data_IF_836046530743
#
_entry.id   IF_836046530743
#
_cell.length_a   1.000
_cell.length_b   1.000
_cell.length_c   1.000
_cell.angle_alpha   90.00
_cell.angle_beta   90.00
_cell.angle_gamma   90.00
#
_symmetry.space_group_name_H-M   'P 1'
#
loop_
_entity.id
_entity.type
_entity.pdbx_description
1 polymer ?
#
# COMPACT_ATOMS: atom_id res chain seq x y z
N UNK A 1 36.91 53.32 35.78
CA UNK A 1 37.15 53.43 34.35
C UNK A 1 36.99 51.97 33.90
N UNK A 2 36.17 51.75 32.96
CA UNK A 2 35.91 51.41 31.74
C UNK A 2 37.04 49.88 31.29
N UNK A 3 36.64 48.79 30.52
CA UNK A 3 35.45 48.58 29.63
C UNK A 3 36.01 47.02 29.37
N UNK A 4 34.00 47.14 29.33
CA UNK A 4 33.46 45.51 29.06
C UNK A 4 34.59 44.90 27.97
N UNK A 5 34.53 43.80 27.60
CA UNK A 5 35.12 43.29 26.74
C UNK A 5 34.56 42.20 26.34
N UNK A 6 33.20 42.48 25.44
CA UNK A 6 32.81 41.49 25.24
C UNK A 6 32.82 40.68 23.76
N UNK A 7 33.48 39.63 23.58
CA UNK A 7 33.89 38.72 22.49
C UNK A 7 32.71 37.96 21.61
N UNK A 8 31.92 39.50 20.99
CA UNK A 8 31.15 39.24 20.11
C UNK A 8 31.67 38.64 18.59
N UNK A 9 31.68 37.38 18.56
CA UNK A 9 31.92 36.57 17.32
C UNK A 9 30.75 37.04 16.29
N UNK A 10 31.01 37.97 15.40
CA UNK A 10 30.23 37.80 14.32
C UNK A 10 30.62 37.16 13.07
N UNK A 11 29.83 35.98 13.04
CA UNK A 11 30.09 34.99 12.18
C UNK A 11 28.61 35.46 11.09
N UNK A 12 29.48 36.15 10.69
CA UNK A 12 28.76 36.96 9.43
C UNK A 12 29.15 35.92 8.30
N UNK A 13 28.60 34.78 8.11
CA UNK A 13 28.42 33.54 6.89
C UNK A 13 27.35 33.54 6.27
N UNK A 14 26.91 34.67 5.23
CA UNK A 14 25.50 34.38 4.24
C UNK A 14 26.15 32.82 3.26
N UNK A 15 25.31 32.41 4.44
CA UNK A 15 24.67 30.95 3.63
C UNK A 15 23.38 31.31 2.88
N UNK A 16 23.24 31.70 1.53
CA UNK A 16 22.30 31.50 0.68
C UNK A 16 22.50 30.32 0.11
N UNK A 17 22.05 28.84 1.27
CA UNK A 17 21.48 27.94 0.48
C UNK A 17 19.80 28.07 0.31
N UNK A 18 19.58 27.51 -1.16
CA UNK A 18 18.22 27.56 -1.56
C UNK A 18 17.34 27.60 -0.27
N UNK A 19 15.88 28.05 0.16
CA UNK A 19 14.85 27.17 -0.03
C UNK A 19 14.47 26.39 -0.91
N UNK A 20 14.79 25.25 -0.34
CA UNK A 20 14.83 24.44 -1.06
C UNK A 20 12.72 24.15 -0.50
N UNK A 21 12.26 23.87 -1.85
CA UNK A 21 10.71 24.75 -1.30
C UNK A 21 10.30 23.31 -0.75
N UNK A 22 10.20 23.32 0.73
CA UNK A 22 9.01 22.64 1.57
C UNK A 22 7.44 23.06 0.95
N UNK A 23 7.46 21.70 -0.04
CA UNK A 23 6.46 21.42 -1.21
C UNK A 23 5.17 21.13 0.41
N UNK A 24 4.43 22.39 0.85
CA UNK A 24 3.22 21.91 1.63
C UNK A 24 2.44 20.75 0.99
N UNK A 25 3.05 19.80 1.45
CA UNK A 25 2.07 18.33 1.30
C UNK A 25 1.11 18.58 2.32
N UNK A 26 -0.39 18.81 1.24
CA UNK A 26 -1.38 18.99 1.59
C UNK A 26 -1.84 17.52 1.35
N UNK A 27 -2.50 17.15 2.76
CA UNK A 27 -3.17 15.55 3.03
C UNK A 27 -4.36 15.67 1.95
N UNK A 28 -4.85 14.51 1.39
CA UNK A 28 -6.22 14.53 0.66
C UNK A 28 -7.28 15.44 1.28
N UNK A 29 -7.73 16.22 0.65
CA UNK A 29 -9.17 16.98 0.76
C UNK A 29 -10.43 16.30 2.04
N UNK A 30 -9.96 15.11 1.77
CA UNK A 30 -11.53 14.06 2.40
C UNK A 30 -10.63 13.58 4.12
N UNK A 31 -9.70 13.85 4.42
CA UNK A 31 -8.77 13.79 5.42
C UNK A 31 -9.05 15.07 6.18
N UNK A 32 -10.12 15.71 6.97
CA UNK A 32 -9.60 16.60 7.98
C UNK A 32 -8.33 16.59 9.16
N UNK A 33 -7.21 16.11 8.91
CA UNK A 33 -6.70 15.85 10.18
C UNK A 33 -6.28 17.14 11.18
N UNK A 34 -6.76 18.45 11.03
CA UNK A 34 -6.77 19.61 12.04
C UNK A 34 -7.64 19.27 12.79
N UNK A 35 -8.62 18.21 12.34
CA UNK A 35 -10.21 18.72 13.34
C UNK A 35 -9.79 17.27 13.94
N UNK A 36 -9.13 16.43 14.08
CA UNK A 36 -8.47 15.18 14.77
C UNK A 36 -8.03 15.30 16.01
N UNK A 37 -8.52 14.62 17.01
CA UNK A 37 -8.08 14.95 18.58
C UNK A 37 -6.55 14.12 18.24
N UNK A 38 -5.92 14.29 20.03
CA UNK A 38 -4.22 13.76 19.87
C UNK A 38 -4.91 11.86 19.23
N UNK A 39 -5.55 11.66 20.20
CA UNK A 39 -5.94 10.46 20.32
C UNK A 39 -5.89 9.61 18.92
N UNK A 40 -6.85 10.25 18.19
CA UNK A 40 -7.41 10.03 16.81
C UNK A 40 -6.21 10.35 15.90
N UNK A 41 -5.50 11.27 16.02
CA UNK A 41 -4.18 11.55 15.27
C UNK A 41 -3.25 10.13 15.22
N UNK A 42 -2.67 10.10 16.66
CA UNK A 42 -2.11 8.55 16.46
C UNK A 42 -2.66 7.45 16.22
N UNK A 43 -3.87 7.07 16.12
CA UNK A 43 -4.40 6.21 15.82
C UNK A 43 -4.16 6.08 14.13
N UNK A 44 -4.42 7.36 13.47
CA UNK A 44 -4.27 7.13 12.01
C UNK A 44 -2.76 7.19 12.10
N UNK A 45 -1.88 8.02 12.80
CA UNK A 45 -0.23 7.35 12.39
C UNK A 45 -0.11 5.84 12.20
N UNK A 46 -0.82 5.23 13.28
CA UNK A 46 -0.22 3.30 12.92
C UNK A 46 -1.45 2.60 11.72
N UNK A 47 -2.49 3.59 11.29
CA UNK A 47 -3.52 2.92 10.48
C UNK A 47 -2.85 3.13 9.19
N UNK A 48 -2.05 4.46 8.90
CA UNK A 48 -1.82 4.52 7.41
C UNK A 48 0.16 4.42 7.44
N UNK A 49 0.92 3.87 8.25
CA UNK A 49 2.02 4.02 8.65
C UNK A 49 2.85 3.47 7.14
N UNK A 50 2.13 2.97 6.33
CA UNK A 50 2.58 2.52 4.68
C UNK A 50 2.47 3.52 4.14
N UNK A 51 1.53 4.21 4.20
CA UNK A 51 1.33 5.74 3.31
C UNK A 51 2.46 6.92 3.95
N UNK A 52 4.08 7.15 3.29
CA UNK A 52 4.69 7.38 3.55
C UNK A 52 4.30 9.34 3.86
N UNK A 53 3.25 9.88 2.57
CA UNK A 53 2.72 11.18 2.74
C UNK A 53 1.95 11.47 3.46
N UNK A 54 0.99 10.30 4.05
CA UNK A 54 -0.21 10.93 5.23
C UNK A 54 0.67 10.82 6.55
N UNK A 55 1.66 9.58 6.34
CA UNK A 55 2.33 10.07 7.74
C UNK A 55 2.88 11.16 7.64
N UNK A 56 3.34 11.88 7.22
CA UNK A 56 4.00 13.26 7.33
C UNK A 56 2.66 14.52 7.13
N UNK A 57 1.93 14.24 7.09
CA UNK A 57 0.55 15.06 7.17
C UNK A 57 -0.07 14.97 8.35
N UNK A 58 0.08 13.70 8.86
CA UNK A 58 -0.16 13.84 10.36
C UNK A 58 0.46 13.80 11.21
N UNK A 59 2.11 13.59 11.38
CA UNK A 59 3.40 14.17 11.84
C UNK A 59 2.64 15.89 12.03
N UNK A 60 2.94 16.60 10.90
CA UNK A 60 2.69 17.95 10.94
C UNK A 60 1.58 18.53 11.88
N UNK A 61 0.56 17.45 11.75
CA UNK A 61 -0.53 18.10 12.58
C UNK A 61 -0.20 17.24 13.74
N UNK A 62 0.45 16.81 14.70
CA UNK A 62 0.90 15.96 15.81
C UNK A 62 1.98 17.29 16.25
N UNK A 63 2.83 18.07 15.42
CA UNK A 63 3.83 18.77 16.18
C UNK A 63 3.29 19.83 16.22
N UNK A 64 1.71 20.36 15.69
CA UNK A 64 1.40 22.05 15.79
C UNK A 64 0.37 21.36 17.41
N UNK A 65 0.47 19.98 17.84
CA UNK A 65 -0.17 20.04 19.29
C UNK A 65 0.84 19.34 20.21
N UNK A 66 2.06 19.19 20.15
CA UNK A 66 3.15 18.17 20.79
C UNK A 66 3.17 18.65 22.33
N UNK A 67 2.61 20.05 23.03
CA UNK A 67 2.20 20.16 24.09
C UNK A 67 1.51 19.70 25.14
N UNK A 68 0.35 19.33 24.14
CA UNK A 68 -0.94 18.51 25.09
C UNK A 68 -0.57 16.89 24.73
N UNK A 69 0.15 16.33 23.88
CA UNK A 69 0.44 14.82 23.74
C UNK A 69 1.14 14.37 24.62
N UNK A 70 0.35 13.30 24.96
CA UNK A 70 0.90 11.83 25.63
C UNK A 70 1.70 11.27 25.29
N UNK A 71 3.19 11.37 25.17
CA UNK A 71 3.90 10.23 23.95
C UNK A 71 4.08 9.02 24.33
N UNK A 72 4.10 8.42 25.61
CA UNK A 72 3.73 6.92 25.74
C UNK A 72 1.87 6.53 25.29
N UNK A 73 1.22 7.09 25.52
CA UNK A 73 -0.40 7.11 24.83
C UNK A 73 -0.11 6.99 23.18
N UNK A 74 -0.14 7.90 23.08
CA UNK A 74 0.20 7.94 21.47
C UNK A 74 1.05 6.67 20.72
N UNK A 75 2.23 6.13 21.78
CA UNK A 75 2.68 5.00 21.02
C UNK A 75 2.01 4.01 21.52
N UNK A 76 1.58 4.25 22.37
CA UNK A 76 0.42 2.93 22.61
C UNK A 76 -0.52 2.75 21.39
N UNK A 77 -1.06 3.78 21.29
CA UNK A 77 -2.47 3.73 20.20
C UNK A 77 -1.75 3.31 18.72
N UNK A 78 -0.78 4.64 18.25
CA UNK A 78 0.07 4.16 17.06
C UNK A 78 0.32 2.62 16.78
N UNK A 79 1.19 1.82 18.02
CA UNK A 79 1.44 0.50 18.07
C UNK A 79 -0.17 -0.17 17.83
N UNK A 80 -0.68 -0.28 18.33
CA UNK A 80 -1.97 -1.15 18.47
C UNK A 80 -2.58 -1.30 16.78
N UNK A 81 -2.85 0.14 16.30
CA UNK A 81 -3.64 0.43 15.40
C UNK A 81 -2.68 0.03 14.11
N UNK A 82 -1.38 0.05 14.12
CA UNK A 82 -0.30 -0.74 13.20
C UNK A 82 -0.45 -2.20 13.45
N UNK A 83 -0.75 -3.24 14.47
CA UNK A 83 -1.09 -4.57 14.68
C UNK A 83 -2.09 -4.74 14.05
N UNK A 84 -3.47 -3.91 14.33
CA UNK A 84 -4.60 -4.29 13.58
C UNK A 84 -4.81 -4.02 12.08
N UNK A 85 -4.22 -3.35 11.74
CA UNK A 85 -3.32 -2.83 10.17
C UNK A 85 -2.84 -4.43 9.47
N UNK A 86 -1.86 -4.84 9.94
CA UNK A 86 -0.94 -5.77 9.60
C UNK A 86 -1.96 -7.14 9.48
N UNK A 87 -3.08 -7.16 10.24
CA UNK A 87 -4.03 -8.03 10.81
C UNK A 87 -4.59 -8.24 9.47
N UNK A 88 -5.48 -7.13 9.72
CA UNK A 88 -6.42 -7.17 8.27
C UNK A 88 -5.70 -7.22 7.01
N UNK A 89 -4.40 -6.08 6.59
CA UNK A 89 -3.84 -6.41 5.20
C UNK A 89 -3.69 -8.30 5.34
N UNK A 90 -2.48 -9.10 6.29
CA UNK A 90 -2.31 -10.55 6.09
C UNK A 90 -4.49 -11.21 5.53
N UNK A 91 -4.65 -11.04 6.70
CA UNK A 91 -6.43 -11.57 5.85
C UNK A 91 -6.38 -11.84 4.72
N UNK A 92 -6.78 -10.37 4.20
CA UNK A 92 -6.98 -9.95 2.71
C UNK A 92 -6.24 -10.68 1.34
N UNK A 93 -4.79 -10.53 1.93
CA UNK A 93 -4.15 -11.46 1.66
C UNK A 93 -4.49 -13.04 1.21
N UNK A 94 -4.70 -13.36 2.21
CA UNK A 94 -5.10 -14.65 2.19
C UNK A 94 -6.41 -14.90 1.70
N UNK A 95 -7.30 -14.74 2.25
CA UNK A 95 -8.54 -14.61 1.18
C UNK A 95 -8.25 -14.76 -0.33
N UNK A 96 -7.52 -13.88 -0.92
CA UNK A 96 -7.16 -13.19 -2.33
C UNK A 96 -6.71 -14.42 -2.64
N UNK A 97 -5.49 -15.22 -2.13
CA UNK A 97 -5.00 -16.01 -2.49
C UNK A 97 -5.89 -17.05 -2.58
N UNK A 98 -6.48 -17.66 -1.65
CA UNK A 98 -7.30 -18.75 -1.94
C UNK A 98 -8.63 -18.47 -3.13
N UNK A 99 -9.43 -17.36 -3.15
CA UNK A 99 -10.15 -16.92 -4.54
C UNK A 99 -9.66 -17.70 -6.07
N UNK A 100 -7.86 -16.95 -6.05
CA UNK A 100 -7.16 -17.01 -7.03
C UNK A 100 -7.53 -18.54 -7.56
N UNK A 101 -6.79 -19.17 -6.32
CA UNK A 101 -6.75 -21.12 -6.52
C UNK A 101 -7.87 -21.58 -7.27
N UNK A 102 -9.14 -20.77 -6.42
CA UNK A 102 -10.38 -21.62 -6.94
C UNK A 102 -11.10 -21.33 -8.49
N UNK A 103 -10.44 -19.72 -9.03
CA UNK A 103 -10.34 -19.21 -10.08
C UNK A 103 -9.69 -20.34 -11.18
N UNK A 104 -8.39 -20.39 -11.16
CA UNK A 104 -7.52 -21.49 -11.27
C UNK A 104 -8.08 -22.72 -12.21
N UNK A 105 -9.00 -23.35 -10.94
CA UNK A 105 -9.06 -24.66 -10.81
C UNK A 105 -10.53 -24.50 -11.70
N UNK A 106 -10.75 -23.83 -11.25
CA UNK A 106 -12.29 -23.31 -12.50
C UNK A 106 -12.01 -23.44 -13.69
N UNK A 107 -11.16 -22.51 -14.05
CA UNK A 107 -10.92 -22.66 -15.68
C UNK A 107 -9.82 -23.99 -16.01
N UNK A 108 -9.15 -24.74 -14.90
CA UNK A 108 -9.13 -26.05 -15.98
C UNK A 108 -9.55 -26.91 -15.92
N UNK A 109 -11.10 -27.11 -14.77
CA UNK A 109 -12.10 -27.86 -15.43
C UNK A 109 -12.86 -27.36 -16.60
N UNK A 110 -13.38 -26.39 -16.69
CA UNK A 110 -14.00 -25.49 -17.97
C UNK A 110 -12.96 -25.74 -18.78
N UNK A 111 -11.64 -26.27 -19.08
CA UNK A 111 -10.29 -26.16 -20.41
C UNK A 111 -10.24 -27.90 -20.66
N UNK A 112 -10.69 -28.75 -19.34
CA UNK A 112 -10.82 -30.10 -19.83
C UNK A 112 -12.42 -30.40 -20.21
N UNK A 113 -13.40 -30.13 -20.13
CA UNK A 113 -14.66 -29.96 -20.34
C UNK A 113 -14.48 -29.40 -21.71
N UNK A 114 -14.58 -28.72 -22.29
CA UNK A 114 -14.13 -28.11 -23.61
C UNK A 114 -13.19 -28.91 -24.42
N UNK A 115 -12.16 -29.70 -24.13
CA UNK A 115 -11.30 -30.79 -24.90
C UNK A 115 -12.05 -32.26 -24.88
N UNK A 116 -12.96 -32.88 -23.91
CA UNK A 116 -14.16 -33.73 -23.82
C UNK A 116 -14.85 -33.23 -24.41
N UNK A 117 -15.67 -32.15 -25.12
CA UNK A 117 -16.64 -32.09 -25.31
C UNK A 117 -15.86 -32.07 -27.22
N UNK A 118 -15.03 -31.47 -28.09
CA UNK A 118 -14.26 -31.70 -28.92
C UNK A 118 -13.77 -33.36 -29.39
N UNK A 119 -13.34 -34.51 -28.31
CA UNK A 119 -13.18 -35.55 -28.52
C UNK A 119 -14.63 -36.18 -29.06
N UNK A 120 -15.73 -35.89 -27.90
CA UNK A 120 -17.06 -36.93 -28.62
C UNK A 120 -18.07 -36.18 -29.58
N UNK A 121 -17.35 -34.74 -30.11
CA UNK A 121 -17.93 -34.56 -31.47
C UNK A 121 -17.22 -34.58 -32.52
N UNK A 122 -16.02 -35.65 -32.34
CA UNK A 122 -15.29 -35.93 -33.83
C UNK A 122 -15.83 -36.56 -34.24
N UNK A 123 -15.62 -36.63 -35.43
CA UNK A 123 -16.62 -37.42 -37.21
C UNK A 123 -15.81 -38.62 -37.14
N UNK A 124 -16.32 -39.64 -36.80
CA UNK A 124 -15.94 -40.81 -37.22
C UNK A 124 -15.31 -40.98 -38.33
N UNK A 125 -13.90 -41.16 -38.44
CA UNK A 125 -13.22 -41.91 -39.81
C UNK A 125 -13.84 -42.65 -40.50
N UNK A 126 -14.84 -42.39 -41.68
CA UNK A 126 -15.00 -43.55 -42.57
C UNK A 126 -14.02 -44.20 -43.06
N UNK A 127 -13.43 -45.70 -42.76
CA UNK A 127 -12.32 -46.38 -43.43
C UNK A 127 -12.35 -46.21 -44.99
N UNK A 128 -11.39 -45.69 -45.21
CA UNK A 128 -11.15 -45.80 -46.65
C UNK A 128 -10.76 -46.77 -47.12
N UNK A 129 -12.12 -47.25 -48.08
CA UNK A 129 -12.04 -48.77 -48.78
C UNK A 129 -11.07 -48.65 -49.41
N UNK A 130 -10.28 -49.21 -49.84
CA UNK A 130 -8.69 -49.28 -50.77
C UNK A 130 -9.56 -49.85 -51.92
N UNK A 131 -9.99 -49.26 -52.79
CA UNK A 131 -9.84 -50.03 -54.25
C UNK A 131 -8.32 -50.90 -54.66
N UNK A 132 -8.60 -52.10 -54.84
CA UNK A 132 -7.44 -52.67 -55.40
C UNK A 132 -8.35 -52.48 -56.82
N UNK A 133 -6.94 -51.89 -57.67
CA UNK A 133 -7.27 -51.55 -59.10
C UNK A 133 -6.73 -53.08 -59.35
N UNK A 134 -7.25 -53.80 -60.56
CA UNK A 134 -7.12 -54.84 -61.06
C UNK A 134 -5.30 -54.64 -62.13
N UNK A 135 -4.67 -55.39 -61.72
CA UNK A 135 -3.78 -55.31 -62.96
C UNK A 135 -4.26 -55.99 -64.41
N UNK A 136 -3.83 -55.22 -65.43
CA UNK A 136 -3.78 -55.91 -66.27
C UNK A 136 -2.96 -57.07 -67.37
#
# INVERSE_FOLDING_TARGET
MIKENTMKFIISGLIASGLTGCSLFLPPEDIQLHRLSNDELCHALGTYNDDGKMVLAIHNELDKKIETIDSERCHAIETKAKMENDIIKNSNEWVNNKQQGLIKTQDEILRKDNEINRLLNKPAITPQRYRVSPAM
#
